data_IF_426959191325
#
_entry.id   IF_426959191325
#
_cell.length_a   1.000
_cell.length_b   1.000
_cell.length_c   1.000
_cell.angle_alpha   90.00
_cell.angle_beta   90.00
_cell.angle_gamma   90.00
#
_symmetry.space_group_name_H-M   'P 1'
#
loop_
_entity.id
_entity.type
_entity.pdbx_description
1 polymer ?
#
# COMPACT_ATOMS: atom_id res chain seq x y z
N UNK A 1 -22.65 13.06 9.73
CA UNK A 1 -21.87 11.77 8.74
C UNK A 1 -21.59 12.48 7.50
N UNK A 2 -20.38 13.12 6.86
CA UNK A 2 -20.13 12.83 5.90
C UNK A 2 -19.74 11.44 5.00
N UNK A 3 -20.70 11.68 4.17
CA UNK A 3 -20.36 9.77 3.24
C UNK A 3 -19.22 9.90 2.53
N UNK A 4 -17.98 10.06 2.50
CA UNK A 4 -16.96 9.91 1.64
C UNK A 4 -17.39 8.61 1.01
N UNK A 5 -17.39 9.48 -0.22
CA UNK A 5 -16.91 8.69 -1.26
C UNK A 5 -15.98 7.22 -1.31
N UNK A 6 -16.40 6.08 -1.28
CA UNK A 6 -15.22 4.85 -0.88
C UNK A 6 -14.45 4.38 -2.23
N UNK A 7 -13.44 4.34 -2.15
CA UNK A 7 -12.55 4.60 -3.55
C UNK A 7 -12.00 3.25 -3.34
N UNK A 8 -11.85 1.89 -2.36
CA UNK A 8 -11.56 1.13 -2.31
C UNK A 8 -12.94 0.37 -1.29
N UNK A 9 -13.89 -0.81 -2.15
CA UNK A 9 -14.66 -0.98 -1.46
C UNK A 9 -14.55 -2.87 -1.53
N UNK A 10 -14.55 -3.56 -0.64
CA UNK A 10 -14.37 -5.20 -0.17
C UNK A 10 -15.44 -5.74 -0.24
N UNK A 11 -16.00 -6.70 -0.26
CA UNK A 11 -17.28 -7.78 0.35
C UNK A 11 -16.99 -8.82 0.31
N UNK A 12 -17.12 -9.48 1.32
CA UNK A 12 -17.55 -10.84 1.44
C UNK A 12 -16.56 -11.61 0.95
N UNK A 13 -15.02 -11.08 0.81
CA UNK A 13 -14.00 -11.55 -0.07
C UNK A 13 -13.37 -13.12 0.40
N UNK A 14 -13.52 -14.00 -0.09
CA UNK A 14 -13.00 -15.39 -0.04
C UNK A 14 -11.55 -15.20 -0.74
N UNK A 15 -10.61 -16.07 -0.23
CA UNK A 15 -10.11 -16.54 -1.06
C UNK A 15 -8.57 -17.98 -0.09
N UNK A 16 -9.10 -19.17 -1.84
CA UNK A 16 -8.03 -20.26 -1.14
C UNK A 16 -7.40 -20.62 -1.96
N UNK A 17 -6.12 -21.23 -1.47
CA UNK A 17 -5.02 -21.93 -2.43
C UNK A 17 -5.16 -23.15 -1.56
N UNK A 18 -5.44 -24.11 -3.15
CA UNK A 18 -6.00 -25.64 -2.35
C UNK A 18 -7.02 -25.81 -1.44
N UNK A 19 -6.65 -26.20 -0.41
CA UNK A 19 -7.20 -26.59 0.50
C UNK A 19 -7.28 -25.45 1.76
N UNK A 20 -6.62 -24.47 1.50
CA UNK A 20 -5.77 -23.63 2.78
C UNK A 20 -6.88 -22.21 2.49
N UNK A 21 -7.61 -21.77 3.15
CA UNK A 21 -8.32 -20.70 3.03
C UNK A 21 -7.27 -19.39 4.00
N UNK A 22 -7.29 -18.53 3.06
CA UNK A 22 -6.16 -17.17 3.53
C UNK A 22 -7.18 -16.22 3.85
N UNK A 23 -8.16 -16.20 2.96
CA UNK A 23 -9.29 -14.89 3.34
C UNK A 23 -10.51 -15.46 3.31
N UNK A 24 -11.21 -14.82 4.65
CA UNK A 24 -12.71 -15.70 4.80
C UNK A 24 -13.89 -14.55 5.34
N UNK A 25 -14.29 -14.15 3.73
CA UNK A 25 -15.32 -13.17 4.34
C UNK A 25 -14.98 -11.68 4.23
N UNK A 26 -13.53 -11.53 4.02
CA UNK A 26 -13.58 -10.14 4.41
C UNK A 26 -14.07 -9.06 3.75
N UNK A 27 -14.46 -7.62 4.42
CA UNK A 27 -15.09 -7.00 4.26
C UNK A 27 -14.65 -5.39 4.85
N UNK A 28 -14.14 -4.79 3.99
CA UNK A 28 -13.44 -3.52 4.19
C UNK A 28 -13.66 -2.40 3.33
N UNK A 29 -13.62 -0.97 3.62
CA UNK A 29 -13.66 0.18 2.95
C UNK A 29 -12.81 1.13 3.24
N UNK A 30 -12.12 2.21 2.06
CA UNK A 30 -11.91 3.10 2.29
C UNK A 30 -12.30 3.88 1.60
N UNK A 31 -12.47 5.45 2.03
CA UNK A 31 -13.08 6.45 1.52
C UNK A 31 -11.95 7.67 1.01
N UNK A 32 -11.84 8.25 0.25
CA UNK A 32 -11.63 9.61 -0.16
C UNK A 32 -10.70 10.51 0.92
N UNK A 33 -9.73 10.86 1.02
CA UNK A 33 -8.65 11.13 1.99
C UNK A 33 -8.57 10.39 3.53
N UNK A 34 -9.08 9.08 3.51
CA UNK A 34 -8.95 8.07 4.39
C UNK A 34 -7.57 7.15 4.04
N UNK A 35 -6.86 7.26 5.42
CA UNK A 35 -5.59 6.09 4.93
C UNK A 35 -6.49 4.86 6.22
N UNK A 36 -6.07 3.97 6.16
CA UNK A 36 -6.48 2.33 6.48
C UNK A 36 -4.89 1.49 6.93
N UNK A 37 -4.77 1.78 7.99
CA UNK A 37 -3.60 0.76 8.49
C UNK A 37 -4.14 -0.63 8.84
N UNK A 38 -4.23 -1.50 8.06
CA UNK A 38 -4.32 -3.05 7.92
C UNK A 38 -3.17 -3.73 8.80
N UNK A 39 -3.35 -3.81 10.38
CA UNK A 39 -2.79 -5.00 10.98
C UNK A 39 -2.91 -6.36 10.86
N UNK A 40 -2.14 -7.16 11.00
CA UNK A 40 -2.15 -8.64 11.40
C UNK A 40 -0.86 -9.50 11.55
N UNK A 41 -1.22 -10.29 12.06
CA UNK A 41 0.60 -11.87 12.25
C UNK A 41 0.75 -11.96 10.67
N UNK A 42 1.95 -12.42 10.64
CA UNK A 42 2.68 -13.55 9.55
C UNK A 42 1.49 -14.23 8.97
N UNK A 43 1.12 -14.15 7.59
CA UNK A 43 0.31 -15.50 7.34
C UNK A 43 -1.15 -15.03 7.17
N UNK A 44 -1.55 -13.86 8.35
CA UNK A 44 -3.35 -13.73 8.16
C UNK A 44 -4.23 -13.23 6.64
N UNK A 45 -3.02 -13.01 5.47
CA UNK A 45 -3.59 -12.41 4.09
C UNK A 45 -3.13 -11.48 4.01
N UNK A 46 -2.95 -10.78 4.69
CA UNK A 46 -2.53 -9.00 4.73
C UNK A 46 -2.36 -8.57 3.22
N UNK A 47 -0.96 -9.62 2.85
CA UNK A 47 -0.20 -9.05 1.49
C UNK A 47 -1.31 -10.05 -0.03
N UNK A 48 -2.00 -10.91 0.43
CA UNK A 48 -2.95 -11.27 -0.46
C UNK A 48 -4.21 -10.74 -0.96
N UNK A 49 -4.81 -9.83 0.60
CA UNK A 49 -5.75 -8.97 0.05
C UNK A 49 -5.36 -8.16 -0.31
N UNK A 50 -4.18 -7.36 -0.49
CA UNK A 50 -3.70 -6.18 -0.69
C UNK A 50 -3.26 -6.84 -2.75
N UNK A 51 -2.81 -7.69 -2.99
CA UNK A 51 -2.72 -8.37 -3.99
C UNK A 51 -3.90 -8.52 -5.11
N UNK A 52 -5.22 -8.79 -4.37
CA UNK A 52 -6.97 -9.04 -4.86
C UNK A 52 -7.05 -7.70 -5.26
N UNK A 53 -7.05 -6.67 -4.39
CA UNK A 53 -7.63 -5.35 -4.71
C UNK A 53 -6.66 -4.19 -6.07
N UNK A 54 -5.09 -5.17 -5.76
CA UNK A 54 -3.75 -4.59 -6.94
C UNK A 54 -4.01 -5.48 -8.08
N UNK A 55 -5.34 -6.33 -8.42
CA UNK A 55 -5.74 -6.78 -9.43
C UNK A 55 -4.79 -8.14 -10.11
N UNK A 56 -3.76 -8.09 -9.10
CA UNK A 56 -2.58 -9.38 -9.14
C UNK A 56 -2.99 -10.52 -8.67
N UNK A 57 -4.29 -10.77 -8.12
CA UNK A 57 -4.58 -12.22 -7.82
C UNK A 57 -6.02 -12.11 -7.91
N UNK A 58 -6.97 -13.13 -8.15
CA UNK A 58 -8.30 -13.13 -8.23
C UNK A 58 -8.83 -13.78 -7.17
N UNK A 59 -9.90 -13.51 -6.86
CA UNK A 59 -10.52 -13.67 -5.19
C UNK A 59 -11.49 -15.06 -5.48
N UNK A 60 -11.91 -15.89 -4.66
CA UNK A 60 -12.26 -17.10 -5.07
C UNK A 60 -14.23 -17.09 -4.43
N UNK A 61 -14.14 -15.76 -4.10
CA UNK A 61 -15.90 -15.49 -3.74
C UNK A 61 -15.26 -14.00 -3.42
N UNK A 62 -16.63 -13.54 -3.64
CA UNK A 62 -16.67 -12.07 -3.00
C UNK A 62 -16.26 -10.86 -4.21
N UNK A 63 -16.37 -9.60 -4.16
CA UNK A 63 -15.78 -8.58 -4.71
C UNK A 63 -14.86 -7.64 -3.55
N UNK A 64 -13.92 -7.23 -5.01
CA UNK A 64 -13.49 -5.83 -4.58
C UNK A 64 -13.97 -4.63 -5.84
N UNK A 65 -13.66 -3.50 -5.43
CA UNK A 65 -13.79 -2.36 -6.42
C UNK A 65 -12.87 -1.11 -5.91
N UNK A 66 -12.07 -0.67 -7.09
CA UNK A 66 -11.44 0.25 -6.63
C UNK A 66 -11.75 1.18 -7.70
N UNK A 67 -12.05 2.53 -7.15
CA UNK A 67 -12.77 3.69 -7.68
C UNK A 67 -14.12 3.59 -8.69
N UNK A 68 -14.73 2.63 -8.48
CA UNK A 68 -16.19 1.65 -8.70
C UNK A 68 -15.85 0.89 -9.51
N UNK A 69 -14.60 0.33 -9.97
CA UNK A 69 -14.14 -0.81 -11.37
C UNK A 69 -13.85 -1.83 -10.20
N UNK A 70 -14.56 -3.32 -10.90
CA UNK A 70 -14.32 -4.09 -10.15
C UNK A 70 -12.70 -4.63 -10.86
N UNK A 71 -12.37 -5.23 -9.65
CA UNK A 71 -10.68 -5.89 -9.96
C UNK A 71 -10.59 -6.76 -10.51
N UNK A 72 -11.40 -7.75 -10.75
CA UNK A 72 -11.45 -8.99 -11.88
C UNK A 72 -11.89 -8.76 -13.19
N UNK A 73 -13.01 -7.61 -13.07
CA UNK A 73 -13.52 -7.25 -14.99
C UNK A 73 -13.14 -6.11 -15.70
N UNK A 74 -12.98 -5.43 -14.31
CA UNK A 74 -12.23 -4.10 -15.49
C UNK A 74 -10.23 -4.02 -14.94
N UNK A 75 -10.16 -4.74 -14.51
CA UNK A 75 -8.85 -4.72 -13.85
C UNK A 75 -7.52 -3.65 -14.64
N UNK A 76 -7.74 -3.40 -15.66
CA UNK A 76 -6.97 -2.01 -16.40
C UNK A 76 -7.60 -0.87 -16.17
N UNK A 77 -8.71 -0.81 -15.86
CA UNK A 77 -9.24 0.65 -15.34
C UNK A 77 -9.12 0.96 -13.84
N UNK A 78 -8.67 -0.24 -13.13
CA UNK A 78 -8.46 0.24 -11.52
C UNK A 78 -6.85 0.02 -11.77
N UNK A 79 -5.86 -0.54 -12.87
CA UNK A 79 -4.71 0.03 -12.52
C UNK A 79 -3.99 1.40 -12.98
N UNK A 80 -5.06 1.68 -13.93
CA UNK A 80 -4.90 3.12 -14.28
C UNK A 80 -4.86 4.44 -13.08
N UNK A 81 -5.81 3.95 -11.91
CA UNK A 81 -5.57 4.93 -11.02
C UNK A 81 -5.22 4.33 -9.46
N UNK A 82 -4.61 3.10 -9.74
CA UNK A 82 -3.73 2.66 -8.59
C UNK A 82 -2.06 2.36 -8.39
N UNK A 83 -1.91 3.27 -7.24
CA UNK A 83 -0.45 2.53 -7.07
C UNK A 83 0.05 1.63 -6.46
N UNK A 84 0.85 0.63 -6.58
CA UNK A 84 1.14 -0.17 -5.33
C UNK A 84 2.81 0.09 -5.05
N UNK A 85 2.82 -0.26 -4.18
CA UNK A 85 4.36 -0.74 -3.39
C UNK A 85 4.16 -2.21 -2.51
N UNK A 86 4.73 -3.00 -2.97
CA UNK A 86 4.37 -4.41 -2.57
C UNK A 86 6.15 -4.39 -2.12
N UNK A 87 5.82 -5.45 -0.82
CA UNK A 87 7.10 -5.67 -0.26
C UNK A 87 8.22 -6.00 -1.21
N UNK A 88 9.29 -5.67 -0.44
CA UNK A 88 10.18 -5.43 -1.47
C UNK A 88 10.41 -3.83 -2.60
N UNK A 89 11.65 -3.71 -3.20
CA UNK A 89 11.21 -2.51 -4.01
C UNK A 89 11.46 -2.58 -5.42
N UNK A 90 11.34 -4.18 -5.74
CA UNK A 90 11.00 -4.35 -7.22
C UNK A 90 11.82 -3.44 -7.87
N UNK A 91 12.70 -3.45 -8.19
CA UNK A 91 13.73 -2.22 -8.86
C UNK A 91 14.55 -3.28 -9.80
N UNK A 92 15.18 -2.71 -10.66
CA UNK A 92 16.33 -3.31 -11.40
C UNK A 92 17.90 -3.00 -10.85
N UNK A 93 18.37 -4.01 -10.63
CA UNK A 93 19.65 -3.32 -10.19
C UNK A 93 20.41 -3.04 -10.89
N UNK A 94 20.64 -3.69 -12.09
CA UNK A 94 22.05 -3.50 -13.23
C UNK A 94 21.39 -2.34 -14.12
N UNK A 95 20.21 -1.51 -13.90
CA UNK A 95 20.02 -0.28 -14.46
C UNK A 95 20.16 0.80 -13.61
N UNK A 96 20.65 1.73 -13.97
CA UNK A 96 20.48 3.43 -13.01
C UNK A 96 19.08 3.89 -12.53
N UNK A 97 19.45 4.56 -11.93
CA UNK A 97 18.07 5.31 -11.33
C UNK A 97 17.14 5.56 -12.23
N UNK A 98 18.09 6.10 -13.21
CA UNK A 98 17.21 7.41 -13.83
C UNK A 98 16.16 6.31 -15.21
N UNK A 99 16.99 4.60 -15.83
CA UNK A 99 16.79 3.96 -16.55
C UNK A 99 15.55 2.98 -15.54
N UNK A 100 15.91 2.68 -14.56
CA UNK A 100 15.03 2.08 -13.84
C UNK A 100 13.41 2.73 -13.92
N UNK A 101 13.32 4.22 -13.59
CA UNK A 101 11.97 5.21 -14.11
C UNK A 101 11.81 5.31 -15.57
N UNK A 102 12.62 5.15 -16.35
CA UNK A 102 12.30 5.32 -18.16
C UNK A 102 11.71 3.93 -18.55
N UNK A 103 12.22 2.34 -17.89
CA UNK A 103 11.62 1.31 -17.89
C UNK A 103 10.34 1.38 -17.26
N UNK A 104 10.17 1.57 -16.41
CA UNK A 104 8.44 1.71 -15.58
C UNK A 104 7.74 2.55 -16.56
N UNK A 105 7.67 3.67 -17.06
CA UNK A 105 7.15 4.98 -17.15
C UNK A 105 6.77 4.19 -18.50
N UNK A 106 7.93 3.82 -19.54
CA UNK A 106 7.66 3.19 -20.95
C UNK A 106 6.83 2.16 -20.91
N UNK A 107 6.41 0.54 -19.56
CA UNK A 107 5.83 -0.17 -20.00
C UNK A 107 4.84 0.47 -19.26
N UNK A 108 4.07 1.47 -18.47
CA UNK A 108 3.02 1.75 -17.95
C UNK A 108 2.45 3.23 -18.98
N UNK A 109 2.88 3.19 -20.54
CA UNK A 109 2.67 4.17 -21.27
C UNK A 109 2.31 5.77 -20.84
N UNK A 110 3.41 6.17 -20.26
CA UNK A 110 3.46 7.30 -19.34
C UNK A 110 4.64 7.78 -19.77
N UNK A 111 4.53 9.36 -20.15
CA UNK A 111 5.61 10.13 -20.53
C UNK A 111 7.14 10.00 -20.33
N UNK A 112 8.03 9.72 -21.08
CA UNK A 112 9.55 9.34 -19.90
C UNK A 112 10.58 10.16 -20.34
N UNK A 113 10.22 11.86 -20.28
CA UNK A 113 10.87 12.81 -20.66
C UNK A 113 11.54 13.03 -19.61
N UNK A 114 13.38 13.09 -19.79
CA UNK A 114 14.68 13.39 -18.71
C UNK A 114 13.71 14.60 -17.49
N UNK A 115 13.32 15.49 -18.18
CA UNK A 115 13.06 16.49 -16.56
C UNK A 115 12.45 16.13 -15.53
N UNK A 116 10.94 15.17 -16.13
CA UNK A 116 9.94 14.66 -15.59
C UNK A 116 10.63 13.61 -14.95
N UNK A 117 11.30 12.97 -15.03
CA UNK A 117 12.04 11.56 -14.07
C UNK A 117 13.12 12.28 -13.38
N UNK A 118 14.12 13.81 -13.67
CA UNK A 118 14.44 13.75 -12.73
C UNK A 118 13.80 14.44 -11.75
N UNK A 119 12.77 15.21 -11.51
CA UNK A 119 11.61 15.90 -10.87
C UNK A 119 11.20 14.54 -9.82
N UNK A 120 11.53 13.20 -10.85
CA UNK A 120 10.64 12.42 -10.11
C UNK A 120 11.69 11.67 -8.99
N UNK A 121 12.95 11.82 -8.99
CA UNK A 121 14.08 11.15 -8.37
C UNK A 121 14.12 12.11 -7.54
N UNK A 122 14.66 13.72 -7.96
CA UNK A 122 14.42 14.80 -6.92
C UNK A 122 13.51 14.84 -5.88
N UNK A 123 12.29 14.57 -6.31
CA UNK A 123 11.38 14.35 -5.08
C UNK A 123 11.38 13.34 -3.77
N UNK A 124 11.92 12.46 -4.25
CA UNK A 124 13.25 11.33 -3.54
C UNK A 124 14.30 11.07 -2.58
N UNK A 125 14.56 12.47 -2.95
CA UNK A 125 16.22 13.32 -2.73
C UNK A 125 17.00 12.73 -3.41
N UNK A 126 17.16 11.49 -4.74
CA UNK A 126 17.64 10.66 -5.64
C UNK A 126 18.32 11.52 -6.70
N UNK A 127 18.19 12.88 -6.99
CA UNK A 127 18.70 13.58 -8.44
C UNK A 127 20.16 13.17 -8.71
N UNK A 128 20.76 13.40 -7.33
CA UNK A 128 22.25 13.18 -7.46
C UNK A 128 22.51 11.75 -7.52
N UNK A 129 22.09 11.01 -7.88
CA UNK A 129 22.29 9.33 -8.01
C UNK A 129 21.88 8.91 -9.53
N UNK A 130 21.19 9.81 -9.98
CA UNK A 130 20.52 9.40 -11.26
C UNK A 130 21.21 8.40 -12.35
N UNK A 131 22.11 8.59 -12.49
CA UNK A 131 23.40 8.03 -13.31
C UNK A 131 23.71 6.20 -12.56
N UNK A 132 23.55 6.37 -11.38
CA UNK A 132 24.22 5.14 -10.39
C UNK A 132 23.15 4.08 -10.62
N UNK A 133 24.24 2.99 -11.08
CA UNK A 133 23.45 1.76 -10.86
C UNK A 133 22.70 1.34 -9.37
N UNK A 134 21.48 0.88 -9.54
CA UNK A 134 20.95 0.40 -8.45
C UNK A 134 21.50 -0.47 -7.34
N UNK A 135 22.04 -1.24 -7.80
CA UNK A 135 22.97 -2.69 -6.98
C UNK A 135 23.37 -2.13 -6.25
N UNK A 136 24.26 -0.47 -6.19
CA UNK A 136 24.97 0.40 -4.98
C UNK A 136 23.79 0.26 -4.05
N UNK A 137 22.60 0.66 -4.43
CA UNK A 137 21.98 1.50 -3.59
C UNK A 137 21.59 0.93 -2.18
N UNK A 138 21.62 1.49 -1.33
CA UNK A 138 21.09 0.91 0.28
C UNK A 138 19.73 0.47 0.28
N UNK A 139 18.87 -0.34 1.38
CA UNK A 139 17.48 -0.55 0.96
C UNK A 139 17.08 0.44 1.32
N UNK A 140 17.18 1.67 1.98
CA UNK A 140 16.06 2.85 2.23
C UNK A 140 16.50 3.94 0.17
N UNK A 141 17.37 3.58 -0.10
CA UNK A 141 17.38 4.43 -1.54
C UNK A 141 16.94 3.29 -2.30
N UNK A 142 16.57 1.87 -2.73
CA UNK A 142 15.98 0.97 -3.34
C UNK A 142 14.55 1.55 -3.10
N UNK A 143 14.26 1.41 -1.63
CA UNK A 143 13.02 1.73 -1.27
C UNK A 143 12.18 3.22 -2.22
N UNK A 144 12.90 4.16 -1.54
CA UNK A 144 13.20 5.79 -2.30
C UNK A 144 12.76 5.64 -3.32
N UNK A 145 13.52 4.96 -4.70
CA UNK A 145 13.38 4.85 -5.92
C UNK A 145 12.11 3.96 -6.40
N UNK A 146 11.71 3.22 -5.58
CA UNK A 146 10.03 2.61 -5.71
C UNK A 146 8.93 3.40 -5.59
N UNK A 147 9.04 4.46 -4.63
CA UNK A 147 8.33 5.01 -4.28
C UNK A 147 7.98 6.44 -5.44
N UNK A 148 9.43 7.00 -5.93
CA UNK A 148 9.13 7.75 -7.30
C UNK A 148 8.25 7.47 -8.20
N UNK A 149 8.56 6.13 -8.25
CA UNK A 149 7.25 5.97 -9.82
C UNK A 149 5.79 6.58 -9.11
N UNK A 150 5.33 6.47 -7.94
CA UNK A 150 4.16 7.18 -7.78
C UNK A 150 3.98 8.47 -8.03
N UNK A 151 5.18 9.27 -7.76
CA UNK A 151 4.69 10.55 -8.25
C UNK A 151 4.88 10.62 -9.63
N UNK A 152 5.17 9.39 -11.05
CA UNK A 152 5.00 9.78 -12.26
C UNK A 152 3.73 9.61 -12.53
N UNK A 153 3.21 8.46 -11.77
CA UNK A 153 1.46 7.30 -12.07
C UNK A 153 0.47 8.52 -11.34
N UNK A 154 0.77 9.51 -10.34
CA UNK A 154 -0.20 9.93 -10.04
C UNK A 154 -1.65 9.49 -9.65
N UNK A 155 -1.50 8.41 -8.81
CA UNK A 155 -2.34 7.51 -8.46
C UNK A 155 -3.58 8.30 -7.77
N UNK A 156 -4.83 7.95 -7.82
CA UNK A 156 -5.89 8.19 -6.45
C UNK A 156 -6.08 7.12 -5.30
N UNK A 157 -5.52 6.12 -5.42
CA UNK A 157 -5.37 5.12 -4.91
C UNK A 157 -3.84 4.76 -4.55
N UNK A 158 -3.40 4.52 -2.85
CA UNK A 158 -2.25 3.54 -2.68
C UNK A 158 -2.80 2.23 -1.84
N UNK A 159 -2.03 1.29 -2.41
CA UNK A 159 -1.79 -0.14 -1.55
C UNK A 159 -0.20 0.05 -1.30
N UNK A 160 -0.01 -0.32 0.22
CA UNK A 160 1.27 -0.23 0.53
C UNK A 160 1.13 -1.50 1.28
N UNK A 161 2.33 -2.51 1.20
CA UNK A 161 2.59 -3.05 1.73
C UNK A 161 4.17 -3.22 2.42
N UNK A 162 4.00 -2.90 4.24
CA UNK A 162 4.73 -2.72 5.05
C UNK A 162 6.35 -1.46 3.77
N UNK A 163 5.80 0.01 4.13
CA UNK A 163 6.10 1.16 3.12
C UNK A 163 7.09 1.60 3.94
N UNK A 164 7.33 1.56 5.38
CA UNK A 164 8.26 1.83 6.29
C UNK A 164 9.61 0.90 6.50
N UNK A 165 9.43 -0.14 5.91
CA UNK A 165 10.55 -1.17 6.21
C UNK A 165 11.73 -0.46 5.65
N UNK A 166 13.14 -0.96 6.59
CA UNK A 166 14.35 -0.85 5.59
C UNK A 166 14.48 1.20 5.55
N UNK A 167 13.59 2.13 5.76
CA UNK A 167 13.41 3.15 5.93
C UNK A 167 14.23 3.82 7.20
N UNK A 168 15.22 4.75 7.51
CA UNK A 168 15.72 5.32 8.09
C UNK A 168 15.08 6.66 8.98
N UNK A 169 15.11 6.92 10.33
CA UNK A 169 14.02 7.96 10.55
C UNK A 169 13.65 8.94 9.59
N UNK A 170 14.70 9.85 9.19
CA UNK A 170 14.62 10.89 7.61
C UNK A 170 13.79 9.66 7.08
N UNK A 171 13.61 8.87 6.49
CA UNK A 171 13.46 8.76 5.54
C UNK A 171 11.08 8.37 5.45
N UNK A 172 11.45 7.72 6.80
CA UNK A 172 9.92 7.37 7.59
C UNK A 172 9.79 8.86 7.84
N UNK A 173 9.76 10.07 8.18
CA UNK A 173 9.14 11.41 8.51
C UNK A 173 9.08 11.85 7.04
N UNK A 174 9.81 11.89 5.72
CA UNK A 174 9.63 11.88 4.43
C UNK A 174 8.33 11.30 3.61
N UNK A 175 8.58 9.70 4.22
CA UNK A 175 6.89 9.16 3.40
C UNK A 175 5.59 9.56 4.16
N UNK A 176 6.07 9.70 5.57
CA UNK A 176 4.76 10.50 6.29
C UNK A 176 4.26 11.49 5.58
N UNK A 177 5.37 12.74 5.40
CA UNK A 177 4.66 14.09 5.10
C UNK A 177 4.32 13.99 3.70
N UNK A 178 4.37 12.80 2.67
CA UNK A 178 4.04 12.28 1.28
C UNK A 178 2.65 11.93 1.50
N UNK A 179 2.45 10.87 2.32
CA UNK A 179 1.10 10.07 2.42
C UNK A 179 0.01 11.38 2.95
N UNK A 180 0.68 12.04 4.05
CA UNK A 180 -0.80 12.91 4.51
C UNK A 180 -0.99 14.27 3.33
N UNK A 181 0.12 14.55 2.48
CA UNK A 181 0.05 15.60 0.89
C UNK A 181 -1.17 14.81 0.26
N UNK A 182 -1.08 13.26 0.09
CA UNK A 182 -1.45 12.37 -0.67
C UNK A 182 -3.46 12.36 -0.22
N UNK A 183 -3.16 12.42 1.37
CA UNK A 183 -4.77 11.95 1.96
C UNK A 183 -5.22 13.71 1.65
N UNK A 184 -4.75 14.52 2.52
CA UNK A 184 -5.12 15.67 1.92
C UNK A 184 -5.53 16.42 0.40
N UNK A 185 -5.26 15.64 -0.78
CA UNK A 185 -5.59 15.94 -2.03
C UNK A 185 -6.90 14.99 -2.50
N UNK A 186 -7.44 14.03 -1.48
CA UNK A 186 -8.45 13.35 -1.49
C UNK A 186 -7.88 12.12 -1.63
N UNK A 187 -6.75 11.86 -1.91
CA UNK A 187 -6.19 10.12 -1.78
C UNK A 187 -6.62 9.10 -1.22
N UNK A 188 -7.16 7.39 -1.33
CA UNK A 188 -7.21 6.80 -0.37
C UNK A 188 -5.87 6.14 -0.11
N UNK A 189 -4.94 5.71 1.10
CA UNK A 189 -4.77 4.73 1.20
C UNK A 189 -4.75 3.18 2.06
N UNK A 190 -4.56 2.33 1.60
CA UNK A 190 -4.59 1.25 1.92
C UNK A 190 -3.11 0.55 2.49
N UNK A 191 -2.62 0.22 3.69
CA UNK A 191 -1.36 0.45 4.06
C UNK A 191 -1.47 -1.17 4.99
N UNK A 192 -0.80 -2.04 4.89
CA UNK A 192 -0.82 -3.55 5.82
C UNK A 192 0.72 -3.20 6.23
N UNK A 193 0.87 -3.64 6.97
CA UNK A 193 1.92 -3.62 8.65
C UNK A 193 1.76 -4.16 9.80
N UNK A 194 3.14 -4.92 9.87
CA UNK A 194 2.65 -5.49 11.70
C UNK A 194 3.62 -4.69 12.66
N UNK A 195 3.81 -3.68 12.18
CA UNK A 195 4.49 -2.47 13.07
C UNK A 195 3.39 -1.82 13.90
N UNK A 196 3.48 -1.26 15.04
CA UNK A 196 3.03 -0.57 16.14
C UNK A 196 3.36 1.23 16.36
N UNK A 197 4.58 1.11 15.48
CA UNK A 197 5.36 2.31 15.25
C UNK A 197 4.62 4.19 15.06
N UNK A 198 5.09 4.82 15.39
CA UNK A 198 4.57 5.89 14.35
C UNK A 198 4.02 6.31 12.98
N UNK A 199 4.34 5.11 12.25
CA UNK A 199 3.76 5.12 10.89
C UNK A 199 2.31 4.90 11.10
N UNK A 200 1.23 4.26 12.31
CA UNK A 200 -0.09 4.16 12.79
C UNK A 200 -0.04 5.68 12.87
N UNK A 201 0.84 6.62 12.98
CA UNK A 201 -0.19 8.02 13.00
C UNK A 201 -0.77 8.70 11.80
N UNK A 202 -0.08 7.96 10.73
CA UNK A 202 -1.03 8.53 9.24
C UNK A 202 -2.14 8.04 8.89
N UNK A 203 -2.29 6.68 9.81
CA UNK A 203 -3.94 6.11 9.53
C UNK A 203 -5.36 6.90 10.04
N UNK A 204 -6.04 6.60 9.97
CA UNK A 204 -7.34 7.24 10.54
C UNK A 204 -8.23 6.62 10.77
N UNK A 205 -7.93 5.07 10.41
CA UNK A 205 -8.53 3.80 11.06
C UNK A 205 -7.71 2.46 10.88
N UNK A 206 -8.12 2.02 11.89
CA UNK A 206 -6.89 0.74 12.23
C UNK A 206 -8.11 -0.54 12.04
N UNK A 207 -7.76 -1.66 10.89
CA UNK A 207 -8.35 -3.03 10.86
C UNK A 207 -7.46 -3.88 11.00
N UNK A 208 -7.99 -5.04 11.97
CA UNK A 208 -6.84 -5.86 12.22
C UNK A 208 -7.56 -7.31 11.63
N UNK A 209 -6.36 -7.48 10.67
CA UNK A 209 -6.68 -9.13 9.81
C UNK A 209 -6.53 -10.30 10.84
N UNK A 210 -7.23 -11.35 11.40
CA UNK A 210 -7.08 -12.52 11.98
C UNK A 210 -7.51 -13.61 11.74
N UNK A 211 -7.40 -14.42 11.52
CA UNK A 211 -7.90 -15.58 11.07
C UNK A 211 -8.24 -15.76 9.64
N UNK A 212 -7.95 -14.97 8.61
CA UNK A 212 -8.41 -14.32 7.66
C UNK A 212 -9.59 -13.39 7.64
N UNK A 213 -9.95 -12.97 8.43
CA UNK A 213 -11.30 -12.42 8.88
C UNK A 213 -10.52 -10.99 9.13
N UNK A 214 -11.82 -9.76 9.10
CA UNK A 214 -11.22 -8.44 9.81
C UNK A 214 -12.07 -8.92 11.22
N UNK A 215 -11.38 -8.87 12.06
CA UNK A 215 -11.45 -8.96 13.52
C UNK A 215 -11.94 -7.91 14.42
N UNK A 216 -11.40 -6.64 13.82
CA UNK A 216 -11.25 -4.80 14.24
C UNK A 216 -11.79 -4.46 13.28
N UNK A 217 -12.43 -3.74 13.09
CA UNK A 217 -12.30 -2.28 12.19
C UNK A 217 -12.79 -0.76 13.17
N UNK A 218 -11.44 -0.06 13.76
CA UNK A 218 -11.95 0.90 14.12
C UNK A 218 -11.10 2.23 13.99
N UNK A 219 -12.07 3.75 14.21
CA UNK A 219 -11.08 5.01 14.05
C UNK A 219 -9.76 4.91 14.92
N UNK A 220 -8.81 5.41 14.58
CA UNK A 220 -7.74 5.64 15.11
C UNK A 220 -7.50 6.42 16.37
N UNK A 221 -8.38 7.75 15.76
CA UNK A 221 -8.47 8.48 17.17
C UNK A 221 -9.09 8.04 18.50
N UNK A 222 -9.91 7.17 17.84
CA UNK A 222 -10.74 6.36 19.74
C UNK A 222 -9.60 5.55 20.07
N UNK A 223 -8.59 5.33 20.29
CA UNK A 223 -7.24 4.57 20.75
C UNK A 223 -5.80 5.15 21.47
N UNK A 224 -5.67 4.77 22.50
CA UNK A 224 -4.20 5.66 22.94
C UNK A 224 -3.05 4.20 22.01
N UNK A 225 -2.01 5.05 22.86
CA UNK A 225 -1.07 3.89 22.17
C UNK A 225 -0.72 2.77 22.46
N UNK A 226 -1.31 2.67 23.74
CA UNK A 226 -1.07 1.07 24.42
C UNK A 226 -2.28 0.27 23.83
N UNK A 227 -3.52 0.67 23.69
CA UNK A 227 -4.64 0.32 23.41
C UNK A 227 -4.43 -0.44 22.15
N UNK A 228 -3.60 0.18 20.99
CA UNK A 228 -3.25 -0.57 19.76
C UNK A 228 -2.70 -2.03 19.71
N UNK A 229 -1.41 -2.15 21.15
CA UNK A 229 -1.10 -3.18 21.04
C UNK A 229 -2.04 -4.18 21.71
N UNK A 230 -2.96 -3.61 22.66
CA UNK A 230 -3.33 -4.78 23.49
C UNK A 230 -4.60 -5.71 22.44
N UNK A 231 -5.42 -4.44 22.02
CA UNK A 231 -6.22 -5.04 21.05
C UNK A 231 -5.86 -6.01 19.67
N UNK A 232 -4.64 -5.90 19.95
CA UNK A 232 -3.58 -6.60 18.14
C UNK A 232 -3.69 -7.63 19.02
N UNK A 233 -3.25 -7.89 20.41
CA UNK A 233 -3.02 -9.10 21.19
C UNK A 233 -3.79 -9.84 21.43
N UNK A 234 -5.37 -9.47 21.82
CA UNK A 234 -6.53 -10.11 21.81
C UNK A 234 -7.18 -10.76 20.50
N UNK A 235 -7.02 -10.02 19.39
CA UNK A 235 -7.86 -10.34 18.56
C UNK A 235 -6.76 -11.39 17.68
N UNK A 236 -5.36 -11.54 18.05
CA UNK A 236 -4.71 -12.24 16.92
C UNK A 236 -4.42 -13.78 17.78
N UNK A 237 -4.40 -13.84 19.08
CA UNK A 237 -4.29 -15.06 19.92
C UNK A 237 -5.63 -15.91 19.81
N UNK A 238 -6.69 -15.30 19.69
CA UNK A 238 -8.06 -16.14 20.09
C UNK A 238 -8.23 -16.87 18.31
N UNK A 239 -7.31 -15.98 17.20
CA UNK A 239 -7.67 -16.89 16.21
C UNK A 239 -6.35 -17.73 15.65
N UNK A 240 -5.33 -18.18 16.90
CA UNK A 240 -4.35 -18.91 16.50
C UNK A 240 -4.90 -20.32 17.04
N UNK A 241 -6.10 -20.69 18.26
CA UNK A 241 -6.89 -21.43 18.29
C UNK A 241 -7.76 -22.06 17.61
#
# INVERSE_FOLDING_TARGET
MMTHEALIEIVGLVRLFGATRVLDGVSLTVGSGEAVALLGPNGSGKSTLLKIVATLLRPTRGTARVLGHDCVREAEAVRAGLGLIAHGAHVYDDLTALENLRFWTTLSGLPADRERLTAALGDVALERHAGIRVRTFSVGMKRRLALARLSLARPRVLLLDEPFAGLDQRGRKWLQGRLETFKASGGAVLMATHSFGRELEIADRLAILAGGRVALDTPRAALGADDVQRLYVAHTEEAAL
#
